data_IF_641039928324
#
_entry.id   IF_641039928324
#
_cell.length_a   1.000
_cell.length_b   1.000
_cell.length_c   1.000
_cell.angle_alpha   90.00
_cell.angle_beta   90.00
_cell.angle_gamma   90.00
#
_symmetry.space_group_name_H-M   'P 1'
#
loop_
_entity.id
_entity.type
_entity.pdbx_description
1 polymer ?
#
# COMPACT_ATOMS: atom_id res chain seq x y z
N UNK A 1 -51.92 -11.40 27.79
CA UNK A 1 -51.71 -9.91 27.50
C UNK A 1 -50.76 -9.47 26.57
N UNK A 2 -49.54 -9.02 27.52
CA UNK A 2 -48.82 -8.91 27.50
C UNK A 2 -47.83 -9.72 26.93
N UNK A 3 -48.03 -11.07 27.35
CA UNK A 3 -46.78 -12.20 26.57
C UNK A 3 -46.95 -12.30 25.23
N UNK A 4 -48.13 -12.13 24.70
CA UNK A 4 -48.35 -12.06 22.94
C UNK A 4 -47.41 -11.17 22.53
N UNK A 5 -48.43 -9.61 22.82
CA UNK A 5 -47.44 -8.51 22.46
C UNK A 5 -45.87 -8.59 22.52
N UNK A 6 -45.00 -9.10 23.67
CA UNK A 6 -43.72 -9.37 23.88
C UNK A 6 -43.44 -10.50 22.50
N UNK A 7 -43.74 -11.54 22.63
CA UNK A 7 -43.49 -12.30 21.11
C UNK A 7 -43.58 -11.91 19.82
N UNK A 8 -44.71 -11.47 19.27
CA UNK A 8 -45.07 -10.53 18.39
C UNK A 8 -44.13 -9.22 17.83
N UNK A 9 -43.73 -9.08 19.21
CA UNK A 9 -42.67 -7.80 18.96
C UNK A 9 -40.97 -8.44 18.39
N UNK A 10 -40.60 -9.34 19.24
CA UNK A 10 -39.57 -10.36 18.79
C UNK A 10 -39.74 -10.72 17.19
N UNK A 11 -40.60 -11.25 17.02
CA UNK A 11 -41.06 -11.99 15.60
C UNK A 11 -40.83 -10.97 14.83
N UNK A 12 -41.55 -9.76 14.91
CA UNK A 12 -41.08 -8.19 14.02
C UNK A 12 -40.11 -7.97 14.56
N UNK A 13 -39.39 -8.06 14.91
CA UNK A 13 -37.73 -7.53 15.24
C UNK A 13 -36.53 -8.86 14.29
N UNK A 14 -37.16 -9.67 14.33
CA UNK A 14 -36.04 -10.69 13.46
C UNK A 14 -36.90 -11.05 12.05
N UNK A 15 -37.65 -10.46 11.90
CA UNK A 15 -38.25 -10.35 10.29
C UNK A 15 -37.51 -8.93 10.04
N UNK A 16 -37.69 -8.08 10.62
CA UNK A 16 -37.03 -7.23 10.28
C UNK A 16 -35.09 -7.03 9.86
N UNK A 17 -34.40 -7.89 10.78
CA UNK A 17 -33.28 -8.12 10.93
C UNK A 17 -32.99 -8.75 9.76
N UNK A 18 -33.63 -9.88 9.12
CA UNK A 18 -33.50 -10.68 8.21
C UNK A 18 -33.91 -10.06 7.03
N UNK A 19 -34.58 -9.33 6.81
CA UNK A 19 -35.04 -8.27 5.49
C UNK A 19 -33.64 -7.06 5.32
N UNK A 20 -33.18 -6.89 6.58
CA UNK A 20 -32.20 -5.80 6.27
C UNK A 20 -30.48 -6.80 6.14
N UNK A 21 -30.73 -7.63 6.48
CA UNK A 21 -29.42 -8.69 5.81
C UNK A 21 -29.61 -8.70 4.77
N UNK A 22 -31.05 -9.51 4.39
CA UNK A 22 -31.08 -10.08 3.02
C UNK A 22 -30.88 -8.88 2.46
N UNK A 23 -31.47 -8.18 2.21
CA UNK A 23 -30.81 -6.35 1.40
C UNK A 23 -29.41 -6.24 1.46
N UNK A 24 -28.52 -5.92 2.50
CA UNK A 24 -27.46 -5.98 2.76
C UNK A 24 -27.05 -6.97 1.80
N UNK A 25 -26.81 -8.17 2.12
CA UNK A 25 -26.15 -9.36 1.55
C UNK A 25 -26.14 -9.26 -0.20
N UNK A 26 -28.05 -8.40 -0.70
CA UNK A 26 -28.31 -8.85 -1.83
C UNK A 26 -27.04 -7.42 -2.47
N UNK A 27 -26.93 -6.29 -1.49
CA UNK A 27 -26.30 -4.85 -2.48
C UNK A 27 -24.80 -5.01 -2.45
N UNK A 28 -24.33 -6.35 -1.73
CA UNK A 28 -22.88 -6.51 -1.59
C UNK A 28 -22.64 -7.18 -2.73
N UNK A 29 -23.47 -8.21 -3.20
CA UNK A 29 -23.18 -9.11 -4.04
C UNK A 29 -23.60 -8.54 -5.59
N UNK A 30 -24.47 -7.35 -5.48
CA UNK A 30 -25.08 -6.39 -6.64
C UNK A 30 -23.67 -5.45 -6.94
N UNK A 31 -23.12 -4.87 -6.18
CA UNK A 31 -22.05 -3.94 -6.10
C UNK A 31 -21.13 -4.87 -6.70
N UNK A 32 -20.23 -5.61 -5.86
CA UNK A 32 -19.38 -6.73 -6.06
C UNK A 32 -19.25 -7.35 -7.70
N UNK A 33 -21.13 -7.93 -8.18
CA UNK A 33 -20.34 -7.87 -9.45
C UNK A 33 -20.93 -6.84 -10.54
N UNK A 34 -21.22 -5.81 -10.05
CA UNK A 34 -21.44 -4.48 -10.66
C UNK A 34 -19.63 -4.00 -10.92
N UNK A 35 -19.05 -4.26 -10.13
CA UNK A 35 -17.35 -3.79 -9.72
C UNK A 35 -16.19 -5.01 -10.63
N UNK A 36 -17.04 -6.31 -11.31
CA UNK A 36 -16.07 -7.33 -11.96
C UNK A 36 -15.05 -6.80 -12.82
N UNK A 37 -15.98 -5.90 -14.01
CA UNK A 37 -15.09 -5.33 -14.59
C UNK A 37 -14.45 -3.86 -14.91
N UNK A 38 -15.00 -3.55 -14.10
CA UNK A 38 -14.72 -2.11 -13.52
C UNK A 38 -13.03 -2.00 -12.58
N UNK A 39 -12.25 -2.28 -13.51
CA UNK A 39 -10.61 -1.63 -13.06
C UNK A 39 -10.17 -0.07 -13.33
N UNK A 40 -11.57 0.97 -13.40
CA UNK A 40 -10.83 2.13 -13.34
C UNK A 40 -10.13 2.92 -12.73
N UNK A 41 -8.99 2.04 -13.03
CA UNK A 41 -7.54 2.93 -12.41
C UNK A 41 -7.26 4.07 -13.58
N UNK A 42 -6.74 5.27 -13.23
CA UNK A 42 -6.43 6.28 -14.26
C UNK A 42 -5.32 6.02 -15.10
N UNK A 43 -5.72 5.56 -16.62
CA UNK A 43 -5.16 5.28 -17.43
C UNK A 43 -4.21 6.67 -18.17
N UNK A 44 -4.17 8.08 -17.55
CA UNK A 44 -3.03 8.94 -17.43
C UNK A 44 -1.95 8.22 -17.88
N UNK A 45 -1.26 8.70 -18.58
CA UNK A 45 -0.15 8.46 -19.16
C UNK A 45 0.87 9.21 -18.19
N UNK A 46 1.50 8.72 -16.98
CA UNK A 46 2.34 9.69 -15.85
C UNK A 46 3.29 10.13 -16.85
N UNK A 47 3.47 11.73 -16.91
CA UNK A 47 3.85 12.34 -17.68
C UNK A 47 5.11 12.80 -16.65
N UNK A 48 6.23 12.49 -17.14
CA UNK A 48 7.37 12.89 -16.65
C UNK A 48 8.21 14.20 -17.32
N UNK A 49 7.85 15.21 -17.09
CA UNK A 49 8.45 16.02 -17.72
C UNK A 49 10.19 17.09 -16.56
N UNK A 50 11.18 16.57 -17.17
CA UNK A 50 12.50 17.55 -16.43
C UNK A 50 12.19 18.86 -16.08
N UNK A 51 11.61 19.51 -15.18
CA UNK A 51 11.68 20.63 -14.97
C UNK A 51 12.75 21.33 -15.33
N UNK A 52 14.06 20.85 -15.29
CA UNK A 52 15.45 21.58 -15.91
C UNK A 52 15.15 21.60 -17.73
N UNK A 53 14.66 20.42 -18.44
CA UNK A 53 14.33 20.56 -19.52
C UNK A 53 13.05 20.30 -20.50
N UNK A 54 13.11 21.25 -21.60
CA UNK A 54 11.21 20.65 -21.52
C UNK A 54 11.17 19.31 -22.67
N UNK A 55 12.05 18.16 -22.54
CA UNK A 55 12.05 16.86 -23.54
C UNK A 55 11.40 16.06 -21.96
N UNK A 56 10.17 15.57 -22.91
CA UNK A 56 10.01 14.76 -22.43
C UNK A 56 10.54 13.15 -22.20
N UNK A 57 10.25 13.03 -20.61
CA UNK A 57 11.09 11.63 -20.04
C UNK A 57 9.89 10.32 -20.24
N UNK A 58 10.71 8.96 -20.88
CA UNK A 58 10.39 8.04 -20.83
C UNK A 58 9.51 7.58 -19.82
N UNK A 59 8.49 6.76 -19.37
CA UNK A 59 7.72 6.78 -19.08
C UNK A 59 7.85 4.93 -18.46
N UNK A 60 9.03 5.05 -17.32
CA UNK A 60 9.44 3.09 -16.97
C UNK A 60 7.83 2.39 -16.97
N UNK A 61 8.11 1.07 -17.11
CA UNK A 61 7.39 0.42 -17.03
C UNK A 61 7.90 -0.74 -15.99
N UNK A 62 6.87 -1.22 -15.01
CA UNK A 62 7.70 -2.31 -13.89
C UNK A 62 7.97 -3.57 -14.64
N UNK A 63 7.37 -3.88 -15.68
CA UNK A 63 7.51 -4.67 -16.59
C UNK A 63 8.88 -5.00 -17.42
N UNK A 64 9.56 -3.47 -17.48
CA UNK A 64 10.97 -3.43 -18.10
C UNK A 64 12.11 -4.20 -17.20
N UNK A 65 13.18 -4.52 -17.36
CA UNK A 65 14.13 -4.75 -16.50
C UNK A 65 14.51 -3.78 -15.51
N UNK A 66 15.19 -3.87 -14.14
CA UNK A 66 15.12 -3.18 -13.13
C UNK A 66 17.01 -2.61 -13.75
N UNK A 67 16.51 -0.88 -13.67
CA UNK A 67 17.66 -0.40 -13.72
C UNK A 67 18.52 0.46 -12.40
N UNK A 68 17.42 0.89 -11.28
CA UNK A 68 18.00 0.86 -10.18
C UNK A 68 18.02 -0.27 -8.90
N UNK A 69 18.54 -0.13 -8.15
CA UNK A 69 18.31 -0.83 -7.12
C UNK A 69 17.17 -0.47 -6.49
N UNK A 70 17.28 0.41 -6.01
CA UNK A 70 16.10 0.44 -5.10
C UNK A 70 15.14 1.91 -5.57
N UNK A 71 14.24 1.56 -5.43
CA UNK A 71 12.94 2.78 -5.68
C UNK A 71 11.75 3.29 -4.49
N UNK A 72 11.79 4.47 -4.06
CA UNK A 72 10.92 4.63 -2.99
C UNK A 72 9.51 5.79 -3.80
N UNK A 73 8.27 4.74 -3.16
CA UNK A 73 7.21 5.53 -3.41
C UNK A 73 6.56 6.50 -2.35
N UNK A 74 6.21 7.53 -2.67
CA UNK A 74 5.77 8.38 -2.25
C UNK A 74 4.66 9.18 -2.10
N UNK A 75 3.55 8.33 -1.87
CA UNK A 75 2.15 9.01 -2.29
C UNK A 75 1.68 10.12 -1.80
N UNK A 76 1.49 11.44 -2.04
CA UNK A 76 1.32 12.99 -1.10
C UNK A 76 0.13 13.63 -1.77
N UNK A 77 -0.51 13.83 -0.80
CA UNK A 77 -1.94 14.23 -0.80
C UNK A 77 -2.24 15.51 0.37
N UNK A 78 -2.25 16.62 -0.16
CA UNK A 78 -1.79 17.85 0.71
C UNK A 78 -0.94 18.07 1.34
N UNK A 79 0.35 18.10 1.22
CA UNK A 79 1.24 17.65 2.27
C UNK A 79 2.44 18.56 2.27
N UNK A 80 1.97 19.71 1.86
CA UNK A 80 2.83 20.90 1.09
C UNK A 80 4.22 21.33 2.73
N UNK A 81 3.48 20.84 3.87
CA UNK A 81 3.88 21.38 4.98
C UNK A 81 4.77 20.05 5.81
N UNK A 82 4.61 18.58 5.62
CA UNK A 82 4.90 17.54 5.74
C UNK A 82 6.17 17.18 4.96
N UNK A 83 5.69 17.46 3.55
CA UNK A 83 6.31 16.51 2.38
C UNK A 83 8.36 16.83 2.59
N UNK A 84 8.54 18.53 2.65
CA UNK A 84 9.71 18.91 2.71
C UNK A 84 10.59 18.02 3.79
N UNK A 85 10.11 18.02 5.07
CA UNK A 85 11.09 17.43 6.13
C UNK A 85 10.99 15.96 6.13
N UNK A 86 10.12 15.28 5.45
CA UNK A 86 10.33 13.49 5.10
C UNK A 86 10.78 13.29 4.13
N UNK A 87 11.00 14.32 2.91
CA UNK A 87 11.88 14.15 1.78
C UNK A 87 12.98 14.21 2.00
N UNK A 88 13.35 15.71 3.39
CA UNK A 88 15.24 16.01 3.26
C UNK A 88 15.74 14.74 3.84
N UNK A 89 14.97 14.58 5.11
CA UNK A 89 15.16 12.97 5.85
C UNK A 89 15.87 11.52 4.38
N UNK A 90 14.96 11.60 3.81
CA UNK A 90 14.80 10.06 3.28
C UNK A 90 16.08 10.70 2.06
N UNK A 91 16.43 11.83 1.13
CA UNK A 91 17.56 12.01 0.55
C UNK A 91 18.90 12.41 1.25
N UNK A 92 18.72 12.54 2.23
CA UNK A 92 20.30 12.50 3.04
C UNK A 92 20.20 10.72 3.32
N UNK A 93 19.71 10.51 3.86
CA UNK A 93 19.94 9.12 3.77
C UNK A 93 20.40 8.48 2.76
N UNK A 94 19.53 8.32 1.41
CA UNK A 94 20.04 7.85 0.37
C UNK A 94 21.58 8.15 -0.40
N UNK A 95 21.84 9.86 -0.33
CA UNK A 95 23.11 10.50 -0.70
C UNK A 95 23.82 9.81 0.15
N UNK A 96 23.76 9.31 1.27
CA UNK A 96 25.22 8.99 2.72
C UNK A 96 25.71 7.67 1.77
N UNK A 97 24.15 6.73 1.71
CA UNK A 97 24.53 5.00 1.57
C UNK A 97 24.89 5.10 -0.59
N UNK A 98 24.47 5.84 -1.28
CA UNK A 98 25.13 6.01 -2.31
C UNK A 98 26.96 6.25 -2.69
N UNK A 99 26.90 6.84 -1.50
CA UNK A 99 28.65 7.75 -1.33
C UNK A 99 29.25 6.68 -0.80
N UNK A 100 28.87 5.98 0.00
CA UNK A 100 29.48 4.59 0.38
C UNK A 100 29.47 3.54 -0.33
N UNK A 101 28.57 3.18 -0.84
CA UNK A 101 28.51 2.13 -1.97
C UNK A 101 28.22 2.38 -3.00
N UNK A 102 28.83 2.84 -4.26
CA UNK A 102 28.97 2.90 -5.34
C UNK A 102 27.93 2.06 -5.78
N UNK A 103 27.44 0.64 -5.97
CA UNK A 103 26.32 0.10 -6.49
C UNK A 103 25.46 0.49 -6.59
N UNK A 104 24.94 0.86 -5.03
CA UNK A 104 23.45 1.46 -4.41
C UNK A 104 23.25 2.46 -5.69
N UNK A 105 22.12 1.96 -5.77
CA UNK A 105 21.33 3.09 -7.36
C UNK A 105 20.05 3.17 -6.49
N UNK A 106 19.00 4.34 -6.47
CA UNK A 106 18.07 4.02 -6.39
C UNK A 106 17.57 5.60 -7.07
N UNK A 107 15.74 5.81 -6.74
CA UNK A 107 15.43 7.21 -7.18
C UNK A 107 13.77 6.94 -5.85
N UNK A 108 13.12 8.27 -6.02
CA UNK A 108 12.38 8.36 -5.26
C UNK A 108 11.20 9.23 -6.29
N UNK A 109 10.07 8.08 -6.35
CA UNK A 109 8.91 8.74 -6.94
C UNK A 109 7.85 9.00 -6.13
N UNK A 110 7.57 10.80 -6.58
CA UNK A 110 6.87 11.02 -5.44
C UNK A 110 5.24 11.77 -6.62
N UNK A 111 4.72 10.85 -5.83
CA UNK A 111 2.86 10.57 -6.28
C UNK A 111 1.82 11.29 -6.19
N UNK A 112 1.55 12.70 -6.62
CA UNK A 112 0.86 13.51 -5.95
C UNK A 112 -0.58 13.45 -6.51
N UNK A 113 -1.53 12.67 -5.75
CA UNK A 113 -2.78 12.27 -5.76
C UNK A 113 -3.79 13.72 -6.02
N UNK A 114 -3.43 14.61 -6.97
CA UNK A 114 -4.16 15.71 -7.05
C UNK A 114 -4.57 16.56 -5.78
N UNK A 115 -3.48 17.03 -5.40
CA UNK A 115 -3.10 18.22 -4.37
C UNK A 115 -3.57 19.43 -4.76
N UNK A 116 -4.68 20.30 -4.17
CA UNK A 116 -4.84 21.48 -3.80
C UNK A 116 -4.10 22.66 -3.03
N UNK A 117 -3.42 22.03 -2.27
CA UNK A 117 -2.38 22.99 -1.97
C UNK A 117 -0.72 22.81 -2.70
N UNK A 118 0.27 23.35 -2.03
CA UNK A 118 1.21 23.87 -2.72
C UNK A 118 2.32 22.56 -2.49
N UNK A 119 1.65 21.00 -2.74
CA UNK A 119 2.22 19.77 -2.45
C UNK A 119 3.04 19.69 -3.77
N UNK A 120 2.36 20.04 -4.90
CA UNK A 120 3.17 20.02 -6.00
C UNK A 120 4.63 20.69 -6.50
N UNK A 121 4.22 22.15 -5.86
CA UNK A 121 5.62 23.06 -6.05
C UNK A 121 6.55 22.79 -5.69
N UNK A 122 6.31 21.90 -4.05
CA UNK A 122 7.28 21.30 -3.29
C UNK A 122 8.04 20.09 -4.03
N UNK A 123 7.17 19.28 -4.47
CA UNK A 123 8.15 18.36 -5.59
C UNK A 123 8.44 18.64 -6.73
N UNK A 124 8.12 19.41 -7.48
CA UNK A 124 8.43 19.95 -8.71
C UNK A 124 10.33 20.31 -7.98
N UNK A 125 10.24 21.21 -6.77
CA UNK A 125 11.67 21.54 -6.19
C UNK A 125 12.22 20.36 -6.00
N UNK A 126 12.23 19.50 -5.32
CA UNK A 126 13.28 18.50 -5.30
C UNK A 126 13.70 17.59 -6.51
N UNK A 127 12.87 17.20 -7.69
CA UNK A 127 13.01 17.34 -8.95
C UNK A 127 14.10 17.56 -9.44
N UNK A 128 14.19 19.05 -9.54
CA UNK A 128 15.11 20.24 -9.81
C UNK A 128 16.58 19.64 -8.68
N UNK A 129 16.35 19.93 -7.70
CA UNK A 129 17.61 20.13 -6.94
C UNK A 129 17.91 18.34 -6.72
N UNK A 130 17.52 17.04 -7.18
CA UNK A 130 18.02 16.25 -6.96
C UNK A 130 18.30 15.40 -8.74
N UNK A 131 17.73 16.43 -9.57
CA UNK A 131 17.73 15.84 -11.17
C UNK A 131 16.71 14.70 -11.49
N UNK A 132 16.15 14.57 -12.53
CA UNK A 132 15.22 12.91 -12.82
C UNK A 132 16.00 11.66 -13.03
N UNK A 133 17.00 11.38 -13.27
CA UNK A 133 17.26 10.34 -12.69
C UNK A 133 17.06 9.96 -10.90
N UNK A 134 17.55 10.52 -10.09
CA UNK A 134 16.86 10.27 -8.70
C UNK A 134 15.63 10.76 -8.47
N UNK A 135 15.21 11.75 -8.72
CA UNK A 135 13.31 12.36 -8.19
C UNK A 135 13.20 12.58 -8.74
N UNK A 136 11.11 11.32 -9.56
CA UNK A 136 10.66 11.98 -10.09
C UNK A 136 9.10 12.15 -9.51
N UNK A 137 7.98 12.69 -10.26
CA UNK A 137 6.94 12.88 -9.95
C UNK A 137 6.30 12.24 -10.89
N UNK A 138 4.84 11.82 -10.46
CA UNK A 138 3.51 11.48 -10.97
C UNK A 138 2.89 12.66 -10.51
N UNK A 139 1.65 12.72 -11.75
CA UNK A 139 0.59 13.96 -11.21
C UNK A 139 -0.48 12.94 -11.84
N UNK A 140 -1.99 12.86 -10.68
CA UNK A 140 -2.95 11.96 -10.73
C UNK A 140 -4.21 12.98 -11.20
N UNK A 141 -3.44 13.97 -11.16
CA UNK A 141 -4.55 15.46 -11.62
C UNK A 141 -5.92 15.55 -10.49
N UNK A 142 -5.99 14.41 -10.14
CA UNK A 142 -7.77 14.91 -9.23
C UNK A 142 -7.45 13.52 -7.83
N UNK A 143 -7.93 13.43 -6.92
CA UNK A 143 -7.60 12.49 -5.93
C UNK A 143 -8.87 11.10 -6.11
N UNK A 144 -7.74 10.28 -6.19
CA UNK A 144 -8.18 8.99 -6.38
C UNK A 144 -7.88 8.05 -5.19
N UNK A 145 -7.36 8.26 -4.57
CA UNK A 145 -6.84 7.83 -2.76
C UNK A 145 -5.65 7.05 -2.99
N UNK A 146 -4.98 7.30 -1.79
CA UNK A 146 -3.60 6.64 -1.37
C UNK A 146 -3.39 5.14 -2.22
N UNK A 147 -4.30 4.31 -2.43
CA UNK A 147 -3.91 3.31 -3.42
C UNK A 147 -3.91 3.01 -4.89
N UNK A 148 -4.52 3.77 -5.19
CA UNK A 148 -4.24 4.44 -6.51
C UNK A 148 -2.86 5.01 -7.16
N UNK A 149 -2.49 5.81 -6.05
CA UNK A 149 -1.41 6.89 -6.21
C UNK A 149 -0.08 5.85 -5.98
N UNK A 150 0.02 4.43 -4.87
CA UNK A 150 0.73 3.90 -4.78
C UNK A 150 0.99 2.57 -5.75
N UNK A 151 -0.20 2.44 -6.48
CA UNK A 151 -0.38 1.44 -7.63
C UNK A 151 -0.05 2.11 -8.65
N UNK A 152 0.36 3.31 -8.74
CA UNK A 152 0.84 4.03 -10.25
C UNK A 152 2.42 4.50 -9.68
N UNK A 153 2.93 4.45 -8.52
CA UNK A 153 3.95 5.01 -8.45
C UNK A 153 4.73 3.37 -8.53
N UNK A 154 4.15 2.15 -7.92
CA UNK A 154 4.86 0.94 -8.16
C UNK A 154 4.78 0.49 -9.24
N UNK A 155 3.93 0.80 -10.41
CA UNK A 155 3.59 -0.03 -11.75
C UNK A 155 4.90 0.96 -12.54
N UNK A 156 4.84 2.42 -12.55
CA UNK A 156 6.25 2.95 -12.64
C UNK A 156 7.58 3.44 -12.40
N UNK A 157 8.29 2.37 -11.88
CA UNK A 157 9.47 2.40 -10.99
C UNK A 157 10.10 1.40 -11.29
N UNK A 158 11.75 1.81 -11.37
CA UNK A 158 12.57 1.29 -11.96
C UNK A 158 13.58 0.31 -10.85
N UNK A 159 13.34 0.28 -10.05
CA UNK A 159 14.09 -0.29 -8.52
C UNK A 159 13.68 -1.91 -9.12
N UNK A 160 14.47 -2.98 -8.27
CA UNK A 160 14.92 -4.32 -8.19
C UNK A 160 13.83 -4.38 -6.89
N UNK A 161 14.01 -3.22 -6.06
CA UNK A 161 13.20 -3.75 -4.89
C UNK A 161 12.66 -1.96 -4.63
N UNK A 162 11.06 -2.01 -4.21
CA UNK A 162 10.44 -1.14 -4.43
C UNK A 162 9.59 -1.30 -2.72
N UNK A 163 10.03 0.61 -2.29
CA UNK A 163 9.38 0.80 -0.71
C UNK A 163 8.73 1.53 -1.32
N UNK A 164 7.52 1.50 -0.30
CA UNK A 164 5.96 2.55 0.05
C UNK A 164 6.88 2.81 1.00
N UNK A 165 7.00 4.52 0.94
CA UNK A 165 7.27 5.77 2.56
C UNK A 165 6.26 6.60 2.63
N UNK A 166 5.48 6.94 3.71
CA UNK A 166 4.51 7.81 3.89
C UNK A 166 5.21 8.92 3.84
N UNK A 167 4.02 10.02 3.22
CA UNK A 167 5.01 11.72 3.11
C UNK A 167 4.79 12.45 4.35
N UNK A 168 4.52 11.88 4.97
CA UNK A 168 4.93 12.64 6.32
C UNK A 168 6.05 12.38 7.53
N UNK A 169 6.88 11.57 7.24
CA UNK A 169 7.98 10.95 7.61
C UNK A 169 7.70 10.11 8.87
N UNK A 170 6.68 9.78 9.61
CA UNK A 170 6.41 9.10 10.92
C UNK A 170 7.14 8.00 10.48
N UNK A 171 7.52 7.14 9.78
CA UNK A 171 8.41 6.28 9.92
C UNK A 171 9.64 5.90 9.42
N UNK A 172 11.10 6.20 9.87
CA UNK A 172 12.60 5.93 9.86
C UNK A 172 12.92 5.17 8.64
N UNK A 173 13.57 6.60 7.60
CA UNK A 173 14.02 5.97 6.42
C UNK A 173 15.05 4.83 6.51
N UNK A 174 16.02 4.75 7.63
CA UNK A 174 16.99 4.45 7.44
C UNK A 174 16.37 2.47 7.81
N UNK A 175 15.40 2.32 8.72
CA UNK A 175 14.93 1.25 8.72
C UNK A 175 14.54 -0.17 7.51
N UNK A 176 14.70 0.92 6.39
CA UNK A 176 14.60 0.38 4.88
C UNK A 176 15.80 -0.89 5.00
N UNK A 177 17.14 -0.68 5.70
CA UNK A 177 17.96 -1.65 5.73
C UNK A 177 17.71 -2.99 6.68
N UNK A 178 16.70 -3.18 7.79
CA UNK A 178 16.13 -4.33 8.54
C UNK A 178 14.95 -4.99 6.97
N UNK A 179 14.33 -4.35 6.22
CA UNK A 179 13.33 -5.06 5.18
C UNK A 179 14.51 -5.44 4.31
N UNK A 180 15.11 -4.71 3.62
CA UNK A 180 16.53 -5.46 2.71
C UNK A 180 17.11 -6.83 3.10
N UNK A 181 17.09 -6.19 4.57
CA UNK A 181 17.93 -8.07 5.12
C UNK A 181 17.25 -9.03 5.39
N UNK A 182 15.95 -8.61 5.57
CA UNK A 182 14.89 -9.80 5.91
C UNK A 182 14.90 -10.45 4.30
N UNK A 183 14.43 -9.58 3.39
CA UNK A 183 13.98 -10.35 1.80
C UNK A 183 15.20 -10.97 1.46
N UNK A 184 16.50 -10.30 1.29
CA UNK A 184 17.47 -10.95 1.37
C UNK A 184 17.84 -12.57 1.64
N UNK A 185 18.00 -12.50 3.17
CA UNK A 185 17.68 -13.63 3.76
C UNK A 185 16.65 -15.10 3.06
N UNK A 186 15.77 -14.35 3.06
CA UNK A 186 14.75 -15.39 2.23
C UNK A 186 14.76 -15.78 0.50
N UNK A 187 15.17 -14.71 0.15
CA UNK A 187 15.64 -15.68 -1.35
C UNK A 187 16.89 -15.76 -1.49
N UNK A 188 17.80 -16.17 -0.56
CA UNK A 188 19.14 -16.94 -0.32
C UNK A 188 18.53 -18.63 0.03
N UNK A 189 17.55 -18.69 0.85
CA UNK A 189 16.99 -19.52 0.89
C UNK A 189 16.47 -20.58 0.23
N UNK A 190 15.48 -20.05 -0.87
CA UNK A 190 15.01 -20.02 -2.17
C UNK A 190 15.66 -20.46 -3.30
N UNK A 191 17.04 -19.67 -3.34
CA UNK A 191 18.02 -20.39 -4.02
C UNK A 191 18.44 -21.95 -3.88
N UNK A 192 18.64 -21.89 -2.20
CA UNK A 192 19.49 -23.32 -1.61
C UNK A 192 18.13 -24.70 -2.19
N UNK A 193 16.77 -24.17 -2.29
CA UNK A 193 16.18 -25.04 -2.70
C UNK A 193 15.93 -25.29 -3.98
N UNK A 194 15.99 -24.30 -5.09
CA UNK A 194 15.82 -23.97 -6.68
C UNK A 194 17.05 -24.80 -7.46
N UNK A 195 18.53 -24.61 -6.70
CA UNK A 195 19.95 -25.05 -6.92
C UNK A 195 20.03 -26.51 -7.79
N UNK A 196 18.92 -27.15 -7.93
CA UNK A 196 18.53 -28.36 -7.99
C UNK A 196 18.52 -28.00 -9.65
N UNK A 197 18.07 -27.13 -10.32
CA UNK A 197 17.53 -26.90 -11.69
C UNK A 197 18.66 -25.67 -11.84
N UNK A 198 19.53 -26.64 -13.07
CA UNK A 198 21.00 -25.61 -13.03
C UNK A 198 20.79 -23.70 -13.62
N UNK A 199 21.73 -23.11 -13.47
CA UNK A 199 22.46 -21.88 -14.06
C UNK A 199 21.79 -20.74 -14.19
N UNK A 200 20.45 -20.46 -13.80
CA UNK A 200 19.69 -19.51 -14.21
C UNK A 200 20.69 -17.72 -12.90
N UNK A 201 21.02 -17.40 -14.18
CA UNK A 201 21.46 -15.75 -13.12
C UNK A 201 20.70 -15.51 -12.20
N UNK A 202 20.84 -15.63 -11.20
CA UNK A 202 20.00 -15.26 -9.41
C UNK A 202 19.90 -13.79 -10.01
N UNK A 203 18.74 -12.77 -9.88
CA UNK A 203 18.15 -11.67 -9.40
C UNK A 203 16.90 -11.57 -8.13
N UNK A 204 17.36 -10.74 -7.31
CA UNK A 204 16.52 -10.62 -6.03
C UNK A 204 15.35 -9.70 -7.03
N UNK A 205 15.03 -9.39 -7.73
CA UNK A 205 14.30 -8.95 -8.84
C UNK A 205 13.16 -9.84 -9.65
N UNK A 206 13.30 -10.97 -9.61
CA UNK A 206 12.65 -12.05 -10.45
C UNK A 206 12.36 -13.10 -9.24
N UNK A 207 12.39 -12.60 -7.88
CA UNK A 207 11.51 -13.70 -6.98
C UNK A 207 10.79 -13.16 -5.61
N UNK A 208 9.56 -13.36 -6.09
CA UNK A 208 8.10 -12.79 -5.95
C UNK A 208 8.37 -12.60 -4.02
N UNK A 209 8.66 -11.55 -3.07
CA UNK A 209 8.99 -11.53 -1.88
C UNK A 209 7.99 -9.90 -1.08
N UNK A 210 7.21 -10.39 -0.60
CA UNK A 210 6.78 -8.84 0.06
C UNK A 210 7.48 -8.91 2.28
N UNK A 211 7.69 -7.56 2.53
CA UNK A 211 8.18 -7.10 3.41
C UNK A 211 7.38 -5.79 4.39
N UNK A 212 6.73 -6.01 5.19
CA UNK A 212 5.81 -5.14 5.86
C UNK A 212 5.93 -4.56 6.95
N UNK A 213 6.74 -3.75 7.27
CA UNK A 213 7.43 -2.66 8.52
C UNK A 213 5.49 -2.73 9.30
N UNK A 214 5.83 -3.13 10.61
CA UNK A 214 5.46 -3.24 11.61
C UNK A 214 5.55 -2.29 12.89
N UNK A 215 4.64 -1.37 13.73
CA UNK A 215 4.16 -0.87 14.59
C UNK A 215 3.56 -1.56 15.73
N UNK A 216 3.06 -2.62 15.42
CA UNK A 216 2.71 -3.55 16.55
C UNK A 216 3.59 -3.89 18.20
N UNK A 217 4.75 -3.92 17.89
CA UNK A 217 5.56 -3.84 19.29
C UNK A 217 5.25 -2.09 20.05
N UNK A 218 5.04 -1.11 19.21
CA UNK A 218 4.81 0.25 19.94
C UNK A 218 3.03 -0.20 20.64
N UNK A 219 2.03 -0.90 19.57
CA UNK A 219 0.48 -0.76 20.22
C UNK A 219 0.54 -1.21 21.91
N UNK A 220 1.57 -1.91 22.38
CA UNK A 220 1.22 -1.69 24.28
C UNK A 220 1.55 -1.07 24.51
N UNK A 221 2.07 -0.02 24.62
CA UNK A 221 2.39 0.97 25.13
C UNK A 221 1.49 2.44 25.24
N UNK A 222 1.10 2.37 23.78
CA UNK A 222 -0.31 3.32 23.30
C UNK A 222 -1.73 2.30 23.69
N UNK A 223 -2.20 1.24 23.74
CA UNK A 223 -3.47 0.65 24.91
C UNK A 223 -3.29 1.19 26.06
N UNK A 224 -2.33 1.62 26.64
CA UNK A 224 -2.71 1.60 28.27
C UNK A 224 -2.90 3.20 28.53
N UNK A 225 -2.80 3.73 27.71
CA UNK A 225 -2.61 5.45 27.39
C UNK A 225 -4.51 5.75 26.85
N UNK A 226 -4.72 4.60 26.00
CA UNK A 226 -6.36 5.00 25.18
C UNK A 226 -7.62 4.76 26.07
N UNK A 227 -8.61 5.38 25.40
CA UNK A 227 -9.55 5.25 25.84
C UNK A 227 -10.41 3.89 25.39
N UNK A 228 -11.49 3.42 26.14
CA UNK A 228 -11.75 2.14 26.07
C UNK A 228 -12.33 1.94 24.60
N UNK A 229 -13.22 2.43 24.08
CA UNK A 229 -13.89 2.50 22.70
C UNK A 229 -12.86 2.75 21.59
N UNK A 230 -11.90 3.28 21.61
CA UNK A 230 -10.98 3.33 20.42
C UNK A 230 -9.77 1.71 20.53
N UNK A 231 -9.64 0.93 21.67
CA UNK A 231 -9.24 -0.06 21.63
C UNK A 231 -10.30 -1.13 21.14
N UNK A 232 -11.53 -0.78 21.00
CA UNK A 232 -12.73 -2.00 21.49
C UNK A 232 -12.38 -1.85 19.66
N UNK A 233 -13.26 -0.62 19.37
CA UNK A 233 -12.81 -0.01 17.85
C UNK A 233 -11.63 -1.16 16.58
N UNK A 234 -10.71 -0.50 17.30
CA UNK A 234 -9.48 -1.11 16.70
C UNK A 234 -9.82 -2.50 16.45
N UNK A 235 -9.75 -3.27 17.78
CA UNK A 235 -9.88 -5.19 17.69
C UNK A 235 -11.10 -5.33 16.64
N UNK A 236 -11.96 -4.63 16.77
CA UNK A 236 -13.04 -4.95 15.65
C UNK A 236 -12.78 -4.96 14.17
N UNK A 237 -12.08 -4.09 13.73
CA UNK A 237 -11.19 -3.25 12.79
C UNK A 237 -9.98 -4.79 12.27
N UNK A 238 -9.33 -5.34 13.27
CA UNK A 238 -8.37 -6.20 13.28
C UNK A 238 -9.26 -7.35 12.57
N UNK A 239 -10.33 -7.48 13.63
CA UNK A 239 -11.33 -8.92 13.36
C UNK A 239 -11.71 -8.83 11.71
N UNK A 240 -11.86 -7.94 11.49
CA UNK A 240 -12.53 -7.40 9.93
C UNK A 240 -11.54 -8.02 9.33
N UNK A 241 -10.39 -7.03 9.43
CA UNK A 241 -9.16 -7.55 8.72
C UNK A 241 -8.75 -8.93 8.45
N UNK A 242 -8.49 -9.82 9.56
CA UNK A 242 -8.50 -11.23 9.74
C UNK A 242 -9.51 -11.86 8.76
N UNK A 243 -10.97 -11.49 8.70
CA UNK A 243 -12.35 -12.01 8.00
C UNK A 243 -11.89 -11.97 7.18
N UNK A 244 -11.32 -11.07 6.26
CA UNK A 244 -11.55 -10.51 4.83
C UNK A 244 -9.96 -10.78 4.08
N UNK A 245 -9.38 -10.83 4.72
CA UNK A 245 -7.70 -11.40 4.25
C UNK A 245 -6.82 -12.25 4.69
N UNK A 246 -7.05 -12.96 6.15
CA UNK A 246 -6.91 -13.99 6.78
C UNK A 246 -5.64 -13.92 7.52
N UNK A 247 -5.12 -14.79 8.51
CA UNK A 247 -3.67 -14.29 8.95
C UNK A 247 -2.49 -14.31 8.46
N UNK A 248 -1.94 -13.41 9.30
CA UNK A 248 -0.38 -13.32 8.31
C UNK A 248 0.51 -12.65 8.62
N UNK A 249 -0.17 -11.17 8.44
CA UNK A 249 0.56 -9.73 9.29
C UNK A 249 -0.48 -8.97 9.81
N UNK A 250 0.18 -8.63 11.34
CA UNK A 250 -0.46 -8.18 11.87
C UNK A 250 -0.92 -6.71 12.09
N UNK A 251 0.19 -5.45 11.60
CA UNK A 251 0.07 -4.13 11.20
C UNK A 251 -0.25 -4.30 9.45
N UNK A 252 -1.18 -4.56 9.24
CA UNK A 252 -1.53 -4.44 7.99
C UNK A 252 -1.33 -2.79 7.36
N UNK A 253 -1.34 -1.70 8.15
CA UNK A 253 -1.92 -0.49 7.63
C UNK A 253 -0.49 0.54 7.89
N UNK A 254 0.66 0.12 8.51
CA UNK A 254 1.68 0.20 8.55
C UNK A 254 2.61 1.07 6.75
N UNK A 255 2.90 2.13 6.80
CA UNK A 255 3.01 2.95 5.73
C UNK A 255 4.64 2.65 4.77
N UNK A 256 5.10 1.83 5.45
CA UNK A 256 6.06 1.02 5.47
C UNK A 256 6.52 -0.39 4.91
N UNK A 257 6.46 -0.38 3.45
CA UNK A 257 6.09 -1.80 2.88
C UNK A 257 7.16 -1.99 1.72
N UNK A 258 8.39 -2.88 2.02
CA UNK A 258 9.01 -3.31 0.92
C UNK A 258 8.66 -4.55 -0.28
N UNK A 259 7.98 -4.30 -1.87
CA UNK A 259 8.16 -5.46 -2.57
C UNK A 259 9.22 -5.74 -3.52
N UNK A 260 10.14 -6.90 -3.79
CA UNK A 260 10.73 -7.12 -5.05
C UNK A 260 9.92 -6.89 -6.22
N UNK A 261 10.54 -6.69 -7.46
CA UNK A 261 9.69 -6.29 -8.25
C UNK A 261 9.24 -7.47 -9.48
N UNK A 262 9.20 -8.54 -9.03
CA UNK A 262 8.47 -9.53 -9.44
C UNK A 262 7.20 -9.48 -8.90
N UNK A 263 7.47 -9.91 -6.96
CA UNK A 263 5.93 -9.28 -6.40
C UNK A 263 4.64 -8.06 -7.04
N UNK A 264 5.58 -6.71 -6.77
CA UNK A 264 5.18 -5.64 -7.25
C UNK A 264 4.29 -6.28 -8.60
N UNK A 265 5.13 -6.14 -9.67
CA UNK A 265 4.27 -6.38 -11.31
C UNK A 265 3.00 -7.83 -10.74
N UNK A 266 2.93 -8.68 -9.99
CA UNK A 266 2.03 -9.41 -9.63
C UNK A 266 0.89 -8.37 -8.60
N UNK A 267 1.09 -7.87 -7.68
CA UNK A 267 0.67 -7.32 -6.72
C UNK A 267 -0.60 -6.58 -6.91
N UNK A 268 0.62 -4.81 -7.83
CA UNK A 268 -0.23 -3.76 -8.16
C UNK A 268 -0.69 -3.60 -9.38
N UNK A 269 -0.74 -4.66 -10.50
CA UNK A 269 -1.62 -5.07 -11.71
C UNK A 269 -2.73 -5.41 -11.09
N UNK A 270 -2.92 -6.49 -10.16
CA UNK A 270 -4.15 -7.07 -9.59
C UNK A 270 -4.88 -6.05 -8.46
N UNK A 271 -4.27 -5.02 -7.94
CA UNK A 271 -4.84 -4.63 -7.05
C UNK A 271 -6.15 -3.63 -7.18
N UNK A 272 -7.40 -3.81 -6.82
CA UNK A 272 -8.14 -2.71 -7.22
C UNK A 272 -9.13 -1.82 -6.17
N UNK A 273 -8.80 -1.96 -4.95
CA UNK A 273 -8.90 -0.76 -3.59
C UNK A 273 -8.06 0.13 -4.22
N UNK A 274 -8.77 1.72 -4.19
CA UNK A 274 -8.27 2.63 -4.34
C UNK A 274 -7.63 3.40 -2.91
N UNK A 275 -8.32 3.17 -2.27
CA UNK A 275 -8.41 4.00 -1.20
C UNK A 275 -7.46 3.27 -0.01
N UNK A 276 -8.20 3.47 1.27
CA UNK A 276 -7.45 3.04 2.33
C UNK A 276 -7.33 1.26 3.00
N UNK A 277 -7.92 0.91 2.07
CA UNK A 277 -7.83 -0.85 2.38
C UNK A 277 -7.31 -1.37 1.15
N UNK A 278 -6.32 -0.34 0.44
CA UNK A 278 -5.48 -1.12 -0.22
C UNK A 278 -4.27 -2.32 0.15
N UNK A 279 -3.88 -1.65 1.35
CA UNK A 279 -3.47 -2.71 1.55
C UNK A 279 -3.65 -4.36 2.75
N UNK A 280 -5.03 -4.18 2.70
CA UNK A 280 -5.21 -5.39 3.30
C UNK A 280 -5.77 -6.43 1.82
N UNK A 281 -5.65 -5.27 0.64
CA UNK A 281 -6.08 -6.11 -0.79
C UNK A 281 -4.39 -6.79 -1.14
N UNK A 282 -3.69 -6.05 -0.97
CA UNK A 282 -2.24 -6.13 -1.24
C UNK A 282 -1.69 -8.25 0.05
N UNK A 283 -2.36 -8.16 0.88
CA UNK A 283 -1.92 -9.15 1.97
C UNK A 283 -2.29 -10.45 1.58
N UNK A 284 -4.30 -10.15 1.10
CA UNK A 284 -4.95 -11.36 0.18
C UNK A 284 -4.30 -11.70 -1.12
N UNK A 285 -3.85 -10.31 -1.92
CA UNK A 285 -3.15 -11.08 -3.22
C UNK A 285 -1.67 -11.85 -3.55
N UNK A 286 -0.88 -11.14 -2.26
CA UNK A 286 0.60 -12.13 -1.61
C UNK A 286 -0.41 -13.39 -0.87
N UNK A 287 -0.89 -13.93 -0.71
CA UNK A 287 -1.27 -15.01 -0.02
C UNK A 287 -2.09 -16.13 -1.57
N UNK A 288 -2.58 -15.54 -2.33
CA UNK A 288 -3.45 -16.20 -3.66
C UNK A 288 -2.00 -16.75 -4.37
N UNK A 289 -1.31 -15.47 -4.86
CA UNK A 289 0.07 -15.84 -5.12
C UNK A 289 1.05 -16.72 -4.66
N UNK A 290 1.38 -17.33 -3.33
CA UNK A 290 2.20 -17.84 -2.47
C UNK A 290 3.04 -16.83 -2.79
N UNK A 291 3.51 -15.60 -2.27
CA UNK A 291 4.42 -14.96 -2.34
C UNK A 291 4.61 -14.56 -0.43
N UNK A 292 5.92 -15.03 -0.39
CA UNK A 292 6.34 -14.86 1.11
C UNK A 292 6.20 -13.49 1.84
N UNK A 293 5.49 -13.25 2.99
CA UNK A 293 5.42 -12.44 3.82
C UNK A 293 6.17 -12.05 5.02
N UNK A 294 7.20 -10.97 5.23
CA UNK A 294 7.92 -10.86 6.28
C UNK A 294 6.69 -9.86 6.91
N UNK A 295 7.15 -9.99 8.35
CA UNK A 295 6.78 -8.57 9.51
C UNK A 295 7.91 -8.26 10.12
N UNK A 296 8.07 -6.70 10.13
CA UNK A 296 9.42 -6.56 10.73
C UNK A 296 9.55 -5.20 11.47
N UNK A 297 10.32 -5.16 12.25
CA UNK A 297 9.60 -3.72 13.47
C UNK A 297 10.18 -2.80 13.15
N UNK A 298 9.61 -1.76 12.68
CA UNK A 298 10.07 -0.25 12.06
C UNK A 298 10.14 1.03 13.27
N UNK A 299 10.84 1.94 13.61
CA UNK A 299 10.67 2.64 13.93
C UNK A 299 9.59 3.86 13.36
N UNK A 300 8.61 3.97 14.69
CA UNK A 300 7.73 4.85 14.29
C UNK A 300 7.86 6.08 15.14
N UNK A 301 7.14 7.17 15.05
CA UNK A 301 6.95 7.92 15.38
C UNK A 301 5.42 9.48 15.09
N UNK A 302 4.35 9.60 16.08
CA UNK A 302 3.39 10.45 16.26
C UNK A 302 3.26 11.31 15.38
N UNK A 303 3.08 11.72 14.30
CA UNK A 303 3.20 13.02 13.01
C UNK A 303 1.67 13.45 12.87
N UNK A 304 1.48 14.92 13.78
CA UNK A 304 0.42 15.86 13.70
C UNK A 304 -0.06 15.55 11.96
N UNK A 305 -1.80 16.17 12.37
CA UNK A 305 -1.97 16.22 10.83
C UNK A 305 -2.54 15.14 9.78
N UNK A 306 -2.90 14.15 10.50
CA UNK A 306 -3.18 12.89 9.84
C UNK A 306 -4.93 13.32 9.13
N UNK A 307 -4.59 12.49 7.86
CA UNK A 307 -5.61 12.39 6.65
C UNK A 307 -6.61 11.40 7.04
N UNK A 308 -6.70 10.47 8.00
CA UNK A 308 -7.58 9.66 7.86
C UNK A 308 -8.85 10.15 9.14
N UNK A 309 -9.91 10.43 8.27
CA UNK A 309 -11.15 11.50 9.17
C UNK A 309 -11.84 10.10 9.59
N UNK A 310 -12.38 9.93 10.96
CA UNK A 310 -13.36 8.61 11.30
C UNK A 310 -14.30 8.24 10.52
N UNK A 311 -14.69 9.31 9.79
CA UNK A 311 -15.89 9.07 9.04
C UNK A 311 -15.69 8.17 8.08
N UNK A 312 -14.42 7.91 7.63
CA UNK A 312 -14.04 7.22 6.84
C UNK A 312 -14.02 5.73 6.77
N UNK A 313 -14.74 5.20 8.26
CA UNK A 313 -14.55 3.80 9.04
C UNK A 313 -15.34 2.82 8.22
N UNK A 314 -16.71 3.38 8.02
CA UNK A 314 -17.84 3.02 7.23
C UNK A 314 -17.56 2.43 5.57
N UNK A 315 -16.98 3.63 5.19
CA UNK A 315 -16.26 3.37 3.77
C UNK A 315 -14.82 2.03 3.46
N UNK A 316 -14.40 1.98 4.48
CA UNK A 316 -12.89 0.84 4.43
C UNK A 316 -13.72 -0.21 5.32
N UNK A 317 -15.16 -0.57 6.19
CA UNK A 317 -15.77 -1.81 6.19
C UNK A 317 -16.13 -2.33 4.96
N UNK A 318 -16.91 -1.47 4.44
CA UNK A 318 -17.55 -1.52 2.88
C UNK A 318 -16.63 -2.40 2.16
N UNK A 319 -15.55 -1.72 1.88
CA UNK A 319 -14.47 -2.04 0.88
C UNK A 319 -13.91 -3.39 1.41
N UNK A 320 -13.93 -4.01 2.66
CA UNK A 320 -13.38 -5.13 3.12
C UNK A 320 -14.39 -5.99 2.47
N UNK A 321 -15.68 -5.63 2.97
CA UNK A 321 -16.55 -6.71 2.62
C UNK A 321 -16.49 -6.88 1.10
N UNK A 322 -16.96 -6.17 0.19
CA UNK A 322 -16.85 -5.69 -1.18
C UNK A 322 -15.70 -6.74 -1.79
N UNK A 323 -14.28 -6.65 -0.94
CA UNK A 323 -13.26 -7.21 -1.67
C UNK A 323 -13.16 -8.71 -1.19
N UNK A 324 -13.87 -9.03 0.17
CA UNK A 324 -13.60 -10.60 0.27
C UNK A 324 -15.11 -10.99 -0.45
N UNK A 325 -15.81 -10.88 -0.87
CA UNK A 325 -16.89 -11.18 -1.32
C UNK A 325 -16.23 -11.27 -3.09
N UNK A 326 -15.93 -10.12 -3.35
CA UNK A 326 -15.54 -10.01 -4.96
C UNK A 326 -14.15 -11.55 -5.21
N UNK A 327 -13.84 -11.28 -4.44
CA UNK A 327 -12.39 -12.39 -4.86
C UNK A 327 -12.64 -13.81 -4.71
N UNK A 328 -13.56 -14.15 -3.06
CA UNK A 328 -14.04 -15.70 -2.85
C UNK A 328 -14.95 -16.23 -3.60
N UNK A 329 -16.28 -15.47 -4.68
CA UNK A 329 -16.98 -16.03 -5.14
C UNK A 329 -16.31 -15.72 -6.37
N UNK A 330 -15.06 -15.49 -6.57
CA UNK A 330 -14.62 -15.57 -8.24
C UNK A 330 -14.80 -14.11 -9.18
N UNK A 331 -15.84 -13.42 -8.80
CA UNK A 331 -16.35 -12.18 -9.69
C UNK A 331 -14.72 -11.30 -9.85
N UNK A 332 -14.13 -11.15 -9.00
CA UNK A 332 -13.00 -9.86 -8.80
C UNK A 332 -12.11 -11.23 -9.96
N UNK A 333 -11.61 -11.50 -11.20
CA UNK A 333 -10.61 -11.98 -11.51
C UNK A 333 -9.43 -11.44 -11.03
N UNK A 334 -8.10 -12.30 -10.97
CA UNK A 334 -6.76 -11.85 -10.82
C UNK A 334 -5.85 -12.94 -11.67
N UNK A 335 -5.50 -11.62 -12.44
CA UNK A 335 -4.55 -12.01 -13.68
C UNK A 335 -3.19 -12.44 -13.09
N UNK A 336 -2.81 -14.02 -13.80
CA UNK A 336 -1.67 -14.96 -13.01
C UNK A 336 -0.48 -13.91 -14.42
#
# INVERSE_FOLDING_TARGET
MEFVIVWTMVELLLALILVVATAFISAVFFEAYRRKNNNSHVEAPAIFEDPNSLKQVPCPSIFDPAEKYLSLIVPAFNEELRLPGALDETMNYLQQRAAKDKSFTYEVVIVDDGSVDGTKRVAFEFVKKYSVDNVRIILLGRNHGKGEAIRKGMLHSRGELLLMLDADGATKVNDVEKLEKQIHAVAEQDKFRDSSAGNSSFRISDIPIAAFGSRAHLEGKALATRKWYRNFLMKGFHLVVLLAAGPGIRDTQCGFKMFTRAAARKLFTNIRLNRWCFDVEVVYLCKWFKIPMLEISVSWSEIPGSKVNPLSIPNMLWELVLMSVGYRTGMWKIRS
#
